data_IF_503404708439
#
_entry.id   IF_503404708439
#
_cell.length_a   1.000
_cell.length_b   1.000
_cell.length_c   1.000
_cell.angle_alpha   90.00
_cell.angle_beta   90.00
_cell.angle_gamma   90.00
#
_symmetry.space_group_name_H-M   'P 1'
#
loop_
_entity.id
_entity.type
_entity.pdbx_description
1 polymer ?
#
# COMPACT_ATOMS: atom_id res chain seq x y z
N UNK A 1 -7.93 -25.50 4.05
CA UNK A 1 -7.69 -24.96 3.24
C UNK A 1 -7.38 -23.84 3.77
N UNK A 2 -6.51 -22.54 3.82
CA UNK A 2 -6.08 -21.85 3.67
C UNK A 2 -6.64 -20.40 2.84
N UNK A 3 -7.24 -19.38 3.37
CA UNK A 3 -7.01 -17.97 2.70
C UNK A 3 -5.84 -17.28 2.11
N UNK A 4 -5.98 -16.82 1.01
CA UNK A 4 -4.63 -16.55 0.45
C UNK A 4 -4.13 -15.05 1.17
N UNK A 5 -3.26 -14.95 1.42
CA UNK A 5 -2.71 -14.15 2.56
C UNK A 5 -2.26 -12.96 2.16
N UNK A 6 -2.67 -11.96 1.66
CA UNK A 6 -2.29 -10.45 0.97
C UNK A 6 -1.46 -9.24 2.29
N UNK A 7 -0.61 -8.86 1.18
CA UNK A 7 0.14 -7.74 1.87
C UNK A 7 -0.64 -6.68 0.77
N UNK A 8 -1.07 -5.78 1.67
CA UNK A 8 -1.73 -4.60 0.76
C UNK A 8 -0.38 -3.11 0.58
N UNK A 9 -0.41 -2.46 -0.11
CA UNK A 9 0.75 -1.80 -0.04
C UNK A 9 0.07 -0.38 -0.57
N UNK A 10 0.71 0.32 0.51
CA UNK A 10 0.68 2.02 -0.24
C UNK A 10 1.63 2.72 -0.02
N UNK A 11 1.34 3.99 -0.55
CA UNK A 11 2.71 4.83 -0.62
C UNK A 11 2.67 6.24 0.67
N UNK A 12 3.82 6.44 1.10
CA UNK A 12 3.93 7.34 2.14
C UNK A 12 4.50 8.41 1.30
N UNK A 13 3.37 8.98 0.84
CA UNK A 13 3.70 10.29 -0.03
C UNK A 13 4.01 11.74 1.01
N UNK A 14 4.94 13.00 0.91
CA UNK A 14 5.07 13.84 1.92
C UNK A 14 3.39 14.44 1.87
N UNK A 15 3.34 14.75 2.69
CA UNK A 15 1.90 16.23 3.04
C UNK A 15 2.12 17.24 1.76
N UNK A 16 3.39 17.74 1.45
CA UNK A 16 3.08 18.81 0.75
C UNK A 16 2.46 18.54 -0.51
N UNK A 17 2.01 17.43 -1.07
CA UNK A 17 1.86 16.83 -2.54
C UNK A 17 0.66 16.53 -1.95
N UNK A 18 -0.33 17.12 -1.06
CA UNK A 18 -1.71 16.76 -0.59
C UNK A 18 -2.57 17.36 -1.91
N UNK A 19 -2.42 18.57 -2.47
CA UNK A 19 -3.10 19.66 -3.19
C UNK A 19 -2.97 18.74 -4.48
N UNK A 20 -1.96 18.01 -5.15
CA UNK A 20 -1.77 17.94 -5.94
C UNK A 20 -2.01 16.28 -6.50
N UNK A 21 -2.14 15.66 -5.55
CA UNK A 21 -2.60 14.14 -6.02
C UNK A 21 -2.77 13.83 -3.92
N UNK A 22 -4.11 13.74 -3.71
CA UNK A 22 -4.16 13.72 -2.69
C UNK A 22 -4.47 11.88 -2.19
N UNK A 23 -5.13 11.27 -3.29
CA UNK A 23 -5.12 10.35 -2.98
C UNK A 23 -3.95 9.32 -2.64
N UNK A 24 -2.81 9.46 -3.16
CA UNK A 24 -1.19 9.66 -3.32
C UNK A 24 -0.63 9.65 -1.98
N UNK A 25 -1.19 10.73 -0.29
CA UNK A 25 -0.98 10.93 0.46
C UNK A 25 -2.04 10.15 1.49
N UNK A 26 -3.16 9.77 0.82
CA UNK A 26 -4.51 9.29 1.60
C UNK A 26 -3.91 7.60 2.10
N UNK A 27 -2.89 7.57 2.59
CA UNK A 27 -2.16 6.20 3.57
C UNK A 27 -3.38 5.37 3.04
N UNK A 28 -4.77 6.16 4.55
CA UNK A 28 -5.33 4.66 5.00
C UNK A 28 -6.45 4.51 3.80
N UNK A 29 -6.98 5.40 3.09
CA UNK A 29 -8.12 5.26 1.67
C UNK A 29 -6.72 4.49 0.55
N UNK A 30 -5.66 4.18 0.74
CA UNK A 30 -5.35 3.47 -0.38
C UNK A 30 -5.57 1.82 0.21
N UNK A 31 -5.07 1.71 1.85
CA UNK A 31 -5.38 0.58 2.33
C UNK A 31 -7.02 0.30 2.20
N UNK A 32 -7.57 0.88 2.55
CA UNK A 32 -8.80 0.46 2.56
C UNK A 32 -9.84 -0.08 1.35
N UNK A 33 -8.88 0.71 -0.05
CA UNK A 33 -8.99 -0.03 -1.44
C UNK A 33 -8.75 -1.19 -1.39
N UNK A 34 -7.54 -1.75 -1.01
CA UNK A 34 -6.78 -2.45 -1.02
C UNK A 34 -7.58 -4.02 -0.32
N UNK A 35 -8.17 -3.75 1.16
CA UNK A 35 -8.93 -4.34 2.19
C UNK A 35 -10.44 -4.78 1.19
N UNK A 36 -10.73 -4.06 0.43
CA UNK A 36 -12.19 -4.19 -0.80
C UNK A 36 -12.05 -5.03 -1.59
N UNK A 37 -10.78 -4.90 -1.87
CA UNK A 37 -10.74 -6.03 -3.16
C UNK A 37 -10.47 -7.15 -2.62
N UNK A 38 -9.53 -7.70 -1.46
CA UNK A 38 -9.12 -8.49 -1.05
C UNK A 38 -10.01 -9.02 -0.19
N UNK A 39 -11.53 -8.61 0.59
CA UNK A 39 -12.64 -9.21 0.59
C UNK A 39 -13.61 -9.57 -0.40
N UNK A 40 -13.82 -8.62 -1.76
CA UNK A 40 -14.08 -9.31 -2.57
C UNK A 40 -13.55 -10.45 -3.04
N UNK A 41 -12.52 -11.09 -2.96
CA UNK A 41 -11.44 -12.32 -3.64
C UNK A 41 -11.78 -13.46 -3.03
N UNK A 42 -12.15 -12.89 -1.45
CA UNK A 42 -12.36 -13.75 -0.21
C UNK A 42 -10.89 -14.12 -0.07
N UNK A 43 -10.17 -13.14 0.27
CA UNK A 43 -8.56 -13.11 0.56
C UNK A 43 -8.69 -12.27 2.25
N UNK A 44 -7.86 -12.88 2.87
CA UNK A 44 -6.90 -12.07 4.14
C UNK A 44 -6.07 -11.39 3.86
N UNK A 45 -6.15 -9.88 4.71
CA UNK A 45 -5.13 -8.97 4.69
C UNK A 45 -4.26 -8.82 5.62
N UNK A 46 -3.24 -10.08 5.86
CA UNK A 46 -2.14 -10.29 6.72
C UNK A 46 -1.35 -8.85 7.38
N UNK A 47 -1.13 -8.43 6.32
CA UNK A 47 -0.03 -7.31 6.27
C UNK A 47 -0.60 -6.08 5.91
N UNK A 48 -0.33 -4.59 6.17
CA UNK A 48 -0.57 -3.04 5.77
C UNK A 48 1.30 -2.64 5.76
N UNK A 49 1.30 -2.24 4.50
CA UNK A 49 2.80 -1.93 4.41
C UNK A 49 2.89 -0.42 3.53
N UNK A 50 3.68 0.45 4.23
CA UNK A 50 3.42 1.96 3.53
C UNK A 50 5.07 2.27 3.26
N UNK A 51 5.82 2.41 2.11
CA UNK A 51 6.70 2.43 1.46
C UNK A 51 6.77 3.97 0.68
N UNK A 52 8.17 4.96 0.92
CA UNK A 52 8.06 5.75 0.29
C UNK A 52 9.79 5.69 -0.36
N UNK A 53 9.55 5.25 -2.14
CA UNK A 53 10.87 4.87 -2.56
C UNK A 53 11.62 3.87 -1.78
N UNK A 54 11.01 3.01 -1.67
CA UNK A 54 11.62 1.07 -1.40
C UNK A 54 12.09 1.06 -2.12
N UNK A 55 13.41 0.47 -1.93
CA UNK A 55 14.54 -0.73 -2.96
C UNK A 55 13.31 -1.91 -3.12
N UNK A 56 13.20 -2.82 -4.46
CA UNK A 56 12.53 -3.67 -3.87
C UNK A 56 13.34 -4.24 -3.83
N UNK A 57 15.14 -5.02 -3.77
CA UNK A 57 15.76 -5.72 -3.04
C UNK A 57 15.79 -5.82 -1.29
N UNK A 58 15.12 -5.11 -0.73
CA UNK A 58 15.44 -4.53 0.72
C UNK A 58 15.02 -5.81 1.51
N UNK A 59 15.60 -6.58 1.88
CA UNK A 59 15.70 -7.28 2.94
C UNK A 59 14.54 -7.83 3.70
N UNK A 60 14.20 -6.75 4.42
CA UNK A 60 12.89 -7.01 5.04
C UNK A 60 11.63 -6.98 4.42
N UNK A 61 11.52 -6.65 3.27
CA UNK A 61 10.23 -6.60 2.06
C UNK A 61 10.27 -8.32 2.12
N UNK A 62 10.72 -9.28 1.81
CA UNK A 62 10.82 -10.30 1.55
C UNK A 62 10.77 -11.53 2.82
N UNK A 63 11.04 -11.27 4.12
CA UNK A 63 11.10 -11.52 4.67
C UNK A 63 9.65 -12.53 5.09
N UNK A 64 8.79 -11.85 5.19
CA UNK A 64 7.30 -12.25 5.58
C UNK A 64 6.96 -13.45 4.33
N UNK A 65 7.37 -12.94 2.85
CA UNK A 65 7.23 -14.01 1.80
C UNK A 65 7.44 -15.66 2.45
N UNK A 66 9.18 -14.89 2.87
CA UNK A 66 9.76 -16.31 2.97
C UNK A 66 8.67 -17.37 3.74
N UNK A 67 8.43 -16.53 4.35
CA UNK A 67 8.08 -17.05 6.10
C UNK A 67 6.55 -17.74 5.53
N UNK A 68 5.94 -17.31 4.52
CA UNK A 68 4.49 -17.62 3.97
C UNK A 68 3.45 -17.07 4.77
N UNK A 69 3.76 -15.75 5.70
CA UNK A 69 2.81 -14.84 5.87
C UNK A 69 2.41 -13.91 3.87
N UNK A 70 2.84 -13.91 3.33
CA UNK A 70 2.05 -12.92 2.66
C UNK A 70 2.10 -13.91 0.92
N UNK A 71 1.44 -14.28 0.59
CA UNK A 71 1.40 -14.96 -0.79
C UNK A 71 1.11 -13.99 -2.16
N UNK A 72 0.69 -12.67 -1.68
CA UNK A 72 0.09 -12.05 -2.29
C UNK A 72 0.25 -10.38 -2.30
N UNK A 73 0.63 -9.55 -3.16
CA UNK A 73 0.92 -8.23 -2.64
C UNK A 73 -0.02 -7.59 -3.96
N UNK A 74 -0.49 -6.51 -3.21
CA UNK A 74 -1.92 -5.91 -3.54
C UNK A 74 -1.37 -4.06 -3.11
N UNK A 75 -1.80 -3.30 -4.61
CA UNK A 75 -1.45 -1.92 -4.38
C UNK A 75 -2.74 -1.63 -4.94
N UNK A 76 -3.35 -0.12 -4.87
CA UNK A 76 -4.07 0.11 -5.21
C UNK A 76 -4.28 0.66 -6.58
N UNK A 77 -3.44 1.08 -7.04
CA UNK A 77 -3.14 1.28 -8.83
C UNK A 77 -1.64 1.02 -8.96
N UNK A 78 -1.00 1.48 -10.63
CA UNK A 78 0.59 1.63 -10.81
C UNK A 78 0.75 2.39 -10.03
N UNK A 79 0.04 3.84 -9.97
CA UNK A 79 0.66 5.49 -9.49
C UNK A 79 1.11 5.11 -8.37
N UNK A 80 0.39 4.29 -7.52
CA UNK A 80 0.65 3.94 -5.86
C UNK A 80 2.28 3.63 -5.63
N UNK A 81 2.01 2.59 -6.51
CA UNK A 81 3.14 1.25 -6.65
C UNK A 81 4.50 1.83 -6.58
N UNK A 82 4.15 2.83 -7.65
CA UNK A 82 5.55 4.16 -8.30
C UNK A 82 5.88 4.68 -7.13
N UNK A 83 5.25 5.35 -6.35
CA UNK A 83 5.81 6.27 -5.39
C UNK A 83 6.10 5.10 -4.27
N UNK A 84 5.27 4.31 -4.10
CA UNK A 84 5.96 3.44 -2.82
C UNK A 84 7.18 2.95 -3.22
N UNK A 85 7.99 2.85 -4.14
CA UNK A 85 8.92 1.67 -4.62
C UNK A 85 10.16 2.38 -5.71
N UNK A 86 10.87 2.12 -5.37
CA UNK A 86 12.33 2.69 -6.55
C UNK A 86 12.26 2.32 -7.83
N UNK A 87 11.40 1.11 -8.16
CA UNK A 87 11.55 0.70 -9.12
C UNK A 87 10.53 -0.18 -9.39
N UNK A 88 9.04 -0.25 -10.27
CA UNK A 88 8.22 -1.44 -10.30
C UNK A 88 8.77 -2.23 -10.89
N UNK A 89 9.15 -2.29 -12.04
CA UNK A 89 9.51 -3.41 -12.44
C UNK A 89 10.68 -4.36 -12.30
N UNK A 90 11.33 -3.70 -11.30
CA UNK A 90 12.38 -4.55 -10.32
C UNK A 90 11.32 -5.49 -9.47
N UNK A 91 10.65 -4.91 -8.97
CA UNK A 91 9.51 -5.59 -7.79
C UNK A 91 8.59 -6.38 -8.90
N UNK A 92 8.12 -6.22 -9.14
CA UNK A 92 7.61 -7.38 -10.35
C UNK A 92 8.18 -8.51 -10.46
N UNK A 93 9.65 -8.60 -11.05
CA UNK A 93 10.42 -9.44 -11.56
C UNK A 93 10.74 -10.40 -10.05
N UNK A 94 11.25 -9.45 -8.82
CA UNK A 94 11.49 -9.99 -8.00
C UNK A 94 10.17 -11.10 -7.16
N UNK A 95 9.10 -10.25 -7.02
CA UNK A 95 7.82 -11.27 -6.83
C UNK A 95 7.64 -12.74 -8.02
N UNK A 96 7.99 -12.54 -9.19
CA UNK A 96 7.77 -13.96 -10.14
C UNK A 96 8.86 -14.80 -10.01
N UNK A 97 10.08 -14.14 -9.58
CA UNK A 97 10.74 -14.99 -8.73
C UNK A 97 11.22 -16.04 -7.73
N UNK A 98 10.14 -14.84 -6.97
CA UNK A 98 9.67 -15.85 -5.26
C UNK A 98 8.58 -16.16 -5.45
N UNK A 99 7.67 -16.64 -6.88
CA UNK A 99 6.92 -17.02 -6.94
C UNK A 99 5.25 -16.50 -5.71
N UNK A 100 5.59 -15.07 -6.12
CA UNK A 100 4.73 -14.49 -5.18
C UNK A 100 3.60 -13.58 -6.10
N UNK A 101 2.30 -13.48 -5.72
CA UNK A 101 1.55 -12.69 -6.95
C UNK A 101 1.84 -11.37 -6.74
N UNK A 102 1.36 -10.01 -7.72
CA UNK A 102 1.48 -9.08 -7.62
C UNK A 102 0.13 -8.66 -8.14
N UNK A 103 -0.64 -7.57 -7.66
CA UNK A 103 -2.02 -7.58 -8.42
C UNK A 103 -2.13 -5.81 -7.47
N UNK A 104 -2.99 -5.37 -8.83
CA UNK A 104 -3.48 -4.24 -8.28
C UNK A 104 -5.20 -3.78 -8.05
N UNK A 105 -5.51 -3.71 -7.01
CA UNK A 105 -7.45 -3.07 -6.54
C UNK A 105 -7.54 -2.84 -8.10
N UNK A 106 -7.45 -1.74 -8.78
CA UNK A 106 -8.16 -1.52 -9.62
C UNK A 106 -9.46 -0.85 -9.56
N UNK A 107 -9.56 -0.22 -8.38
CA UNK A 107 -10.76 0.33 -7.85
C UNK A 107 -10.71 1.93 -8.31
N UNK A 108 -12.28 2.67 -8.34
CA UNK A 108 -12.16 4.05 -8.49
C UNK A 108 -11.49 4.53 -6.82
N UNK A 109 -10.02 5.94 -7.57
CA UNK A 109 -10.10 6.66 -6.49
C UNK A 109 -11.38 7.45 -5.92
N UNK A 110 -11.44 7.79 -4.52
CA UNK A 110 -12.10 8.53 -3.85
C UNK A 110 -12.13 9.86 -4.38
N UNK A 111 -13.16 10.78 -4.44
CA UNK A 111 -12.98 12.12 -4.61
C UNK A 111 -12.49 13.12 -3.71
N UNK A 112 -11.91 14.06 -3.90
CA UNK A 112 -11.71 14.75 -2.83
C UNK A 112 -12.36 16.18 -3.36
N UNK A 113 -12.89 17.05 -1.69
CA UNK A 113 -13.03 17.92 -1.99
C UNK A 113 -12.15 19.11 -1.10
N UNK A 114 -12.10 20.24 -1.05
CA UNK A 114 -11.60 20.98 0.37
C UNK A 114 -11.47 20.46 1.53
N UNK A 115 -13.04 19.81 1.93
CA UNK A 115 -13.10 19.43 3.30
C UNK A 115 -12.52 17.93 3.60
N UNK A 116 -11.99 16.91 2.43
CA UNK A 116 -11.92 16.19 2.54
C UNK A 116 -10.07 15.52 2.77
N UNK A 117 -9.52 17.20 2.02
CA UNK A 117 -8.14 17.20 1.81
C UNK A 117 -7.95 17.47 3.33
N UNK A 118 -8.58 18.41 3.96
CA UNK A 118 -8.38 19.22 5.17
C UNK A 118 -8.49 18.51 6.16
N UNK A 119 -9.36 17.21 5.81
CA UNK A 119 -9.48 16.07 7.32
C UNK A 119 -8.16 15.08 7.11
N UNK A 120 -7.69 14.78 6.16
CA UNK A 120 -6.42 14.30 5.48
C UNK A 120 -5.45 14.63 6.27
N UNK A 121 -4.84 16.10 5.85
CA UNK A 121 -4.40 16.69 6.55
C UNK A 121 -4.19 17.34 7.60
N UNK A 122 -5.10 17.00 8.66
CA UNK A 122 -5.19 17.46 10.24
C UNK A 122 -4.94 15.80 10.39
N UNK A 123 -5.26 14.42 9.96
CA UNK A 123 -5.30 13.29 11.17
C UNK A 123 -3.79 12.68 10.61
N UNK A 124 -2.70 13.52 9.68
CA UNK A 124 -1.84 13.69 9.60
C UNK A 124 -0.76 14.07 9.71
N UNK A 125 -1.24 15.50 10.94
CA UNK A 125 -0.36 16.55 10.91
C UNK A 125 -0.21 15.94 12.77
N UNK A 126 -1.84 15.63 13.13
CA UNK A 126 -1.83 15.18 14.21
C UNK A 126 -0.49 14.56 14.88
N UNK A 127 -0.15 14.50 16.05
CA UNK A 127 1.09 13.87 16.88
C UNK A 127 -0.04 12.58 17.56
N UNK A 128 0.26 11.70 17.19
CA UNK A 128 -0.66 10.56 17.46
C UNK A 128 0.35 9.92 18.91
N UNK A 129 -0.17 9.72 19.98
CA UNK A 129 0.61 8.99 21.19
C UNK A 129 0.49 7.71 20.86
N UNK A 130 1.72 7.45 21.18
CA UNK A 130 2.08 6.11 21.30
C UNK A 130 2.40 5.35 19.77
N UNK A 131 2.00 6.83 18.63
CA UNK A 131 2.32 6.20 17.36
C UNK A 131 3.17 6.21 17.24
N UNK A 132 3.81 4.69 16.19
CA UNK A 132 5.42 4.70 16.33
C UNK A 132 5.76 5.30 14.50
N UNK A 133 4.80 6.05 13.94
CA UNK A 133 5.34 5.90 12.67
C UNK A 133 5.27 4.48 11.95
N UNK A 134 5.73 3.95 12.27
CA UNK A 134 5.93 2.85 11.83
C UNK A 134 7.35 2.27 11.09
#
# INVERSE_FOLDING_TARGET
>A
MGDVRVAAIASLTPLEELDSDPFLVDTRSQHVMCARWAADKGYVVTRELRFYGLRPDHHALWTDVEAGDIELFVAPNDRVLAKALTSVPQFAAECERRGVRLEFAGLDEPSYSSRTKASVHRRLSMPTAGYDGC
#
